data_IF_740207860679
#
_entry.id   IF_740207860679
#
_cell.length_a   1.000
_cell.length_b   1.000
_cell.length_c   1.000
_cell.angle_alpha   90.00
_cell.angle_beta   90.00
_cell.angle_gamma   90.00
#
_symmetry.space_group_name_H-M   'P 1'
#
loop_
_entity.id
_entity.type
_entity.pdbx_description
1 polymer ?
#
# COMPACT_ATOMS: atom_id res chain seq x y z
N UNK A 1 9.54 -5.73 -16.17
CA UNK A 1 9.96 -6.07 -14.79
C UNK A 1 11.11 -5.28 -14.73
N UNK A 2 11.60 -5.05 -15.72
CA UNK A 2 13.15 -4.10 -16.04
C UNK A 2 12.83 -2.44 -15.05
N UNK A 3 11.45 -1.92 -15.50
CA UNK A 3 11.16 -0.42 -14.69
C UNK A 3 10.62 -1.10 -13.23
N UNK A 4 10.25 -1.57 -12.93
CA UNK A 4 10.13 -2.13 -11.19
C UNK A 4 11.57 -2.25 -10.35
N UNK A 5 12.47 -3.04 -11.61
CA UNK A 5 13.58 -3.06 -10.86
C UNK A 5 14.47 -1.90 -10.61
N UNK A 6 14.33 -0.35 -12.04
CA UNK A 6 14.65 0.45 -12.11
C UNK A 6 14.19 1.65 -11.01
N UNK A 7 12.89 1.44 -10.93
CA UNK A 7 12.27 2.33 -9.58
C UNK A 7 12.59 1.99 -8.03
N UNK A 8 12.82 0.48 -7.73
CA UNK A 8 13.22 0.37 -6.38
C UNK A 8 14.54 0.45 -6.51
N UNK A 9 15.49 1.21 -7.47
CA UNK A 9 17.06 1.57 -7.30
C UNK A 9 16.87 3.21 -7.06
N UNK A 10 15.64 3.96 -7.30
CA UNK A 10 15.84 4.97 -7.59
C UNK A 10 15.31 5.55 -6.16
N UNK A 11 16.29 6.25 -4.92
CA UNK A 11 16.13 6.81 -4.20
C UNK A 11 14.40 7.81 -3.97
N UNK A 12 14.49 8.47 -5.21
CA UNK A 12 13.52 9.99 -5.35
C UNK A 12 12.09 9.03 -5.64
N UNK A 13 12.19 8.06 -6.06
CA UNK A 13 11.40 7.15 -6.36
C UNK A 13 10.39 6.50 -4.93
N UNK A 14 11.11 6.15 -3.98
CA UNK A 14 11.28 5.58 -3.03
C UNK A 14 10.42 6.72 -2.53
N UNK A 15 11.39 7.77 -2.04
CA UNK A 15 10.68 8.93 -1.53
C UNK A 15 9.28 9.46 -1.40
N UNK A 16 9.22 9.12 -2.99
CA UNK A 16 7.87 10.34 -3.30
C UNK A 16 6.82 8.99 -2.95
N UNK A 17 6.88 7.74 -3.26
CA UNK A 17 6.06 6.42 -2.99
C UNK A 17 5.76 6.43 -1.54
N UNK A 18 7.03 6.75 -0.20
CA UNK A 18 6.42 7.11 0.84
C UNK A 18 5.74 8.23 1.27
N UNK A 19 5.54 9.27 0.61
CA UNK A 19 5.21 10.45 0.58
C UNK A 19 3.27 10.20 0.33
N UNK A 20 3.58 9.97 -0.76
CA UNK A 20 1.96 9.18 -1.30
C UNK A 20 1.34 8.27 -1.20
N UNK A 21 1.97 7.32 -0.22
CA UNK A 21 1.09 6.16 0.65
C UNK A 21 0.98 6.73 1.94
N UNK A 22 1.61 7.87 2.44
CA UNK A 22 1.77 8.45 4.05
C UNK A 22 -0.22 9.56 3.89
N UNK A 23 0.19 10.30 2.87
CA UNK A 23 -0.91 10.55 2.26
C UNK A 23 -2.31 10.29 2.15
N UNK A 24 -2.03 8.88 1.18
CA UNK A 24 -3.09 8.38 1.29
C UNK A 24 -3.75 7.76 2.35
N UNK A 25 -3.20 7.02 3.07
CA UNK A 25 -3.15 6.18 4.64
C UNK A 25 -3.63 7.68 5.29
N UNK A 26 -3.55 8.46 5.34
CA UNK A 26 -3.78 9.25 6.69
C UNK A 26 -5.32 9.79 6.36
N UNK A 27 -5.62 10.57 4.57
CA UNK A 27 -7.10 10.70 4.18
C UNK A 27 -8.00 9.33 4.67
N UNK A 28 -7.77 8.04 4.47
CA UNK A 28 -8.21 6.98 4.90
C UNK A 28 -8.51 7.12 6.25
N UNK A 29 -7.66 7.11 7.07
CA UNK A 29 -7.86 7.01 8.63
C UNK A 29 -9.02 8.35 9.21
N UNK A 30 -8.32 9.23 8.44
CA UNK A 30 -9.41 10.96 8.77
C UNK A 30 -10.51 10.40 8.33
N UNK A 31 -11.11 9.85 6.55
CA UNK A 31 -11.93 9.72 6.75
C UNK A 31 -13.11 8.50 6.84
N UNK A 32 -12.33 7.75 7.22
CA UNK A 32 -12.89 6.44 7.88
C UNK A 32 -12.44 5.89 8.92
N UNK A 33 -12.15 6.03 9.90
CA UNK A 33 -11.60 5.85 11.06
C UNK A 33 -12.88 5.07 12.08
N UNK A 34 -13.93 4.02 11.64
CA UNK A 34 -14.74 3.13 11.74
C UNK A 34 -14.76 2.00 12.49
N UNK A 35 -14.95 1.60 13.24
CA UNK A 35 -14.58 0.22 14.25
C UNK A 35 -15.76 -0.48 14.36
N UNK A 36 -17.30 -0.07 13.90
CA UNK A 36 -18.18 -0.30 13.94
C UNK A 36 -19.38 -0.50 12.99
N UNK A 37 -20.35 -1.52 13.14
CA UNK A 37 -21.39 -1.04 11.48
C UNK A 37 -21.24 -1.99 10.21
N UNK A 38 -20.71 -3.38 10.75
CA UNK A 38 -20.43 -4.24 10.12
C UNK A 38 -18.71 -4.29 9.44
N UNK A 39 -18.64 -5.64 8.78
CA UNK A 39 -17.26 -6.09 8.23
C UNK A 39 -17.14 -4.91 7.13
N UNK A 40 -17.07 -4.40 6.22
CA UNK A 40 -16.56 -3.66 5.28
C UNK A 40 -16.08 -2.13 6.11
N UNK A 41 -16.71 -1.57 7.20
CA UNK A 41 -15.91 -0.18 7.66
C UNK A 41 -14.80 -0.69 8.03
N UNK A 42 -15.00 -1.63 9.24
CA UNK A 42 -13.88 -2.34 9.90
C UNK A 42 -12.11 -2.34 9.00
N UNK A 43 -12.76 -3.12 7.45
CA UNK A 43 -11.74 -4.06 6.81
C UNK A 43 -10.79 -2.29 6.45
N UNK A 44 -11.86 -1.10 5.97
CA UNK A 44 -11.70 -0.02 5.25
C UNK A 44 -10.98 0.70 6.13
N UNK A 45 -11.01 0.72 7.82
CA UNK A 45 -9.99 1.19 9.33
C UNK A 45 -8.67 0.74 8.98
N UNK A 46 -9.05 -0.74 8.98
CA UNK A 46 -7.57 -1.70 9.01
C UNK A 46 -6.67 -1.23 7.88
N UNK A 47 -7.23 -1.16 6.21
CA UNK A 47 -6.51 -1.26 5.24
C UNK A 47 -5.54 0.56 5.50
N UNK A 48 -6.60 1.32 5.94
CA UNK A 48 -6.45 2.49 6.10
C UNK A 48 -4.84 2.95 6.91
N UNK A 49 -5.17 2.54 8.34
CA UNK A 49 -3.89 2.17 9.40
C UNK A 49 -2.64 1.13 8.91
N UNK A 50 -2.88 0.32 8.21
CA UNK A 50 -1.88 -0.32 7.66
C UNK A 50 -0.81 0.73 6.26
N UNK A 51 -1.96 0.97 5.43
CA UNK A 51 -1.26 2.11 4.63
C UNK A 51 -0.63 3.44 4.86
N UNK A 52 -1.16 4.03 5.95
CA UNK A 52 -0.23 4.82 6.90
C UNK A 52 1.36 4.61 7.39
N UNK A 53 0.79 3.15 8.41
CA UNK A 53 2.22 2.35 8.77
C UNK A 53 3.03 2.27 7.42
N UNK A 54 2.53 2.09 6.43
CA UNK A 54 3.58 1.36 5.22
C UNK A 54 4.51 2.43 4.75
N UNK A 55 3.43 3.85 4.62
CA UNK A 55 3.77 5.03 4.24
C UNK A 55 5.19 5.64 5.05
N UNK A 56 4.65 5.77 6.50
CA UNK A 56 5.57 6.18 7.03
C UNK A 56 6.83 5.88 7.63
N UNK A 57 6.56 3.82 7.73
CA UNK A 57 7.79 2.88 7.21
C UNK A 57 9.23 3.21 6.27
N UNK A 58 8.27 3.65 5.23
CA UNK A 58 9.04 4.20 3.93
C UNK A 58 9.92 5.02 3.95
N UNK A 59 9.06 6.33 4.39
CA UNK A 59 9.95 7.33 4.46
C UNK A 59 11.19 7.35 5.74
N UNK A 60 10.86 6.41 6.63
CA UNK A 60 11.86 6.62 7.79
C UNK A 60 13.13 5.19 7.82
N UNK A 61 12.61 5.05 6.47
CA UNK A 61 13.98 3.68 6.60
C UNK A 61 14.64 4.07 5.46
N UNK A 62 15.97 4.01 5.47
CA UNK A 62 16.91 4.31 4.77
C UNK A 62 16.62 3.37 3.33
N UNK A 63 16.92 3.64 1.74
CA UNK A 63 16.49 3.64 0.28
C UNK A 63 17.29 1.91 0.36
N UNK A 64 18.54 2.03 0.81
CA UNK A 64 19.09 0.76 1.03
C UNK A 64 18.82 -0.55 1.33
N UNK A 65 18.00 0.12 2.64
CA UNK A 65 17.73 -0.82 3.32
C UNK A 65 16.18 -1.72 3.05
N UNK A 66 15.55 -0.70 2.30
CA UNK A 66 14.38 -1.00 1.59
C UNK A 66 14.26 -1.71 0.17
N UNK A 67 15.60 -1.32 -0.36
CA UNK A 67 15.68 -2.05 -1.67
C UNK A 67 16.36 -3.41 -1.17
N UNK A 68 17.06 -3.80 -0.10
CA UNK A 68 17.75 -4.96 0.43
C UNK A 68 16.35 -5.95 0.61
N UNK A 69 15.48 -4.98 0.92
CA UNK A 69 14.37 -5.96 1.90
C UNK A 69 13.31 -6.12 0.33
N UNK A 70 13.23 -4.98 -0.43
CA UNK A 70 12.17 -5.89 -1.41
C UNK A 70 13.07 -6.70 -2.46
N UNK A 71 14.62 -7.12 -2.48
CA UNK A 71 14.94 -7.88 -3.48
C UNK A 71 14.71 -9.22 -2.70
N UNK A 72 14.86 -9.04 -1.08
CA UNK A 72 14.67 -10.59 -0.40
C UNK A 72 13.45 -10.87 -0.28
N UNK A 73 12.07 -10.11 -0.50
CA UNK A 73 10.91 -10.70 -1.18
C UNK A 73 10.80 -11.07 -2.50
N UNK A 74 11.89 -11.10 -2.96
CA UNK A 74 11.85 -11.22 -4.30
C UNK A 74 10.83 -10.74 -5.63
N UNK A 75 10.45 -9.38 -5.03
CA UNK A 75 9.11 -8.80 -5.58
C UNK A 75 9.15 -8.56 -6.87
N UNK A 76 10.40 -8.46 -7.59
CA UNK A 76 10.38 -8.61 -8.93
C UNK A 76 9.42 -9.75 -9.92
N UNK A 77 9.87 -10.80 -9.22
CA UNK A 77 9.04 -11.71 -9.76
C UNK A 77 7.38 -12.23 -9.18
N UNK A 78 7.33 -11.80 -7.53
CA UNK A 78 6.23 -12.05 -7.40
C UNK A 78 5.02 -10.72 -7.81
N UNK A 79 5.55 -9.68 -8.08
CA UNK A 79 4.70 -8.49 -8.40
C UNK A 79 3.58 -8.70 -9.22
N UNK A 80 3.76 -9.35 -10.27
CA UNK A 80 2.12 -9.83 -11.23
C UNK A 80 1.03 -10.09 -10.57
N UNK A 81 1.83 -10.86 -9.71
CA UNK A 81 0.94 -11.47 -8.57
C UNK A 81 0.28 -10.79 -7.40
N UNK A 82 1.00 -9.85 -6.58
CA UNK A 82 0.68 -8.77 -5.85
C UNK A 82 -0.29 -7.65 -6.06
N UNK A 83 -0.30 -7.39 -7.76
CA UNK A 83 -0.99 -6.24 -8.45
C UNK A 83 -2.69 -7.66 -9.01
N UNK A 84 -2.20 -8.34 -9.25
CA UNK A 84 -3.36 -9.18 -9.54
C UNK A 84 -4.20 -9.35 -8.18
N UNK A 85 -4.20 -9.47 -6.99
CA UNK A 85 -4.70 -9.77 -5.85
C UNK A 85 -4.86 -8.21 -5.63
N UNK A 86 -4.61 -7.58 -5.35
CA UNK A 86 -4.86 -5.96 -5.25
C UNK A 86 -6.18 -5.13 -6.38
N UNK A 87 -5.85 -5.53 -7.33
CA UNK A 87 -6.86 -5.33 -8.35
C UNK A 87 -8.35 -5.87 -7.97
N UNK A 88 -8.26 -7.12 -8.03
CA UNK A 88 -9.32 -7.75 -7.82
C UNK A 88 -9.99 -7.20 -6.32
N UNK A 89 -9.12 -7.22 -5.20
CA UNK A 89 -9.74 -7.00 -3.71
C UNK A 89 -10.17 -5.28 -3.93
N UNK A 90 -9.61 -4.59 -4.48
CA UNK A 90 -10.18 -3.27 -5.00
C UNK A 90 -11.04 -3.10 -5.36
N UNK A 91 -11.69 -4.16 -6.58
CA UNK A 91 -12.91 -4.36 -7.28
C UNK A 91 -13.94 -4.88 -6.72
N UNK A 92 -13.44 -6.00 -5.37
CA UNK A 92 -14.19 -6.35 -4.80
C UNK A 92 -14.73 -5.38 -3.69
N UNK A 93 -14.35 -4.53 -3.28
CA UNK A 93 -14.55 -3.22 -2.09
C UNK A 93 -15.43 -1.98 -2.89
N UNK A 94 -14.91 -1.77 -4.20
CA UNK A 94 -15.91 -0.84 -5.22
C UNK A 94 -17.08 -1.32 -5.86
N UNK A 95 -17.23 -2.78 -5.74
CA UNK A 95 -18.51 -3.42 -5.81
C UNK A 95 -19.42 -3.78 -4.41
N UNK A 96 -18.86 -3.50 -3.29
CA UNK A 96 -19.47 -3.95 -2.00
C UNK A 96 -19.54 -2.38 -1.88
N UNK A 97 -18.79 -1.77 -1.53
CA UNK A 97 -19.40 -0.13 -1.42
C UNK A 97 -20.80 0.60 -2.48
N UNK A 98 -21.50 -0.18 -3.40
CA UNK A 98 -22.27 0.51 -4.12
C UNK A 98 -23.40 -0.83 -3.65
N UNK A 99 -23.18 -2.08 -3.50
CA UNK A 99 -24.22 -2.55 -2.84
C UNK A 99 -24.93 -2.33 -1.37
N UNK A 100 -24.11 -1.89 0.21
CA UNK A 100 -24.49 -1.57 1.05
C UNK A 100 -24.83 0.04 1.00
#
# INVERSE_FOLDING_TARGET
>A
MAAISSMMENPGLILLTGISTTAGGSAMVVGHNVWSGGILPVVVTLLGWLTLIKGLAVMATPPHTLAAFYRAMNLPAWFRRYMAVIVVFSAWLTVASFLV
#
